data_IF_293646937363
#
_entry.id   IF_293646937363
#
_cell.length_a   1.000
_cell.length_b   1.000
_cell.length_c   1.000
_cell.angle_alpha   90.00
_cell.angle_beta   90.00
_cell.angle_gamma   90.00
#
_symmetry.space_group_name_H-M   'P 1'
#
loop_
_entity.id
_entity.type
_entity.pdbx_description
1 polymer ?
#
# COMPACT_ATOMS: atom_id res chain seq x y z
N UNK A 1 21.30 15.02 -0.61
CA UNK A 1 22.45 15.07 -0.82
C UNK A 1 23.71 16.64 -0.59
N UNK A 2 24.62 16.19 0.51
CA UNK A 2 25.17 17.54 0.93
C UNK A 2 26.17 17.77 -1.08
N UNK A 3 25.86 18.53 -1.33
CA UNK A 3 26.52 18.83 -2.67
C UNK A 3 27.94 19.57 -1.46
N UNK A 4 28.62 19.71 -0.48
CA UNK A 4 29.98 19.73 -0.07
C UNK A 4 31.44 20.31 -1.32
N UNK A 5 30.93 21.23 -2.35
CA UNK A 5 31.81 22.21 -3.23
C UNK A 5 32.85 22.73 -2.15
N UNK A 6 33.90 21.93 -1.06
CA UNK A 6 34.69 22.64 -0.98
C UNK A 6 35.77 23.86 -1.48
N UNK A 7 35.30 24.63 -2.06
CA UNK A 7 36.10 25.88 -2.47
C UNK A 7 37.58 25.45 -1.86
N UNK A 8 38.51 24.73 -2.54
CA UNK A 8 39.97 24.98 -2.44
C UNK A 8 40.09 25.74 -3.53
N UNK A 9 40.57 26.90 -3.05
CA UNK A 9 41.11 27.98 -3.60
C UNK A 9 42.53 27.71 -3.45
N UNK A 10 43.86 26.85 -4.51
CA UNK A 10 44.64 26.44 -4.16
C UNK A 10 45.44 27.66 -3.10
N UNK A 11 46.16 27.61 -1.97
CA UNK A 11 46.54 28.70 -1.17
C UNK A 11 48.01 29.03 -2.65
N UNK A 12 47.61 30.54 -2.27
CA UNK A 12 49.06 31.06 -2.94
C UNK A 12 50.29 31.00 -2.35
N UNK A 13 50.44 30.68 -0.84
CA UNK A 13 52.01 29.96 -0.47
C UNK A 13 52.42 29.44 -0.48
N UNK A 14 51.16 27.70 -1.57
CA UNK A 14 52.44 26.59 -2.05
C UNK A 14 53.22 27.21 -3.41
N UNK A 15 53.01 28.26 -4.10
CA UNK A 15 53.44 28.78 -5.56
C UNK A 15 54.98 29.53 -5.55
N UNK A 16 54.74 30.23 -3.49
CA UNK A 16 56.43 30.96 -3.49
C UNK A 16 57.67 30.26 -3.63
N UNK A 17 57.53 28.33 -2.70
CA UNK A 17 58.90 27.84 -3.36
C UNK A 17 59.41 27.48 -4.15
N UNK A 18 58.58 27.06 -4.97
CA UNK A 18 59.04 26.28 -6.70
C UNK A 18 59.57 27.63 -7.25
N UNK A 19 58.92 28.89 -7.29
CA UNK A 19 59.16 30.38 -7.93
C UNK A 19 60.57 30.69 -8.14
N UNK A 20 60.99 30.71 -6.77
CA UNK A 20 62.41 31.03 -6.18
C UNK A 20 63.20 30.18 -7.04
N UNK A 21 63.49 28.94 -6.69
CA UNK A 21 64.25 28.00 -7.17
C UNK A 21 64.31 27.75 -8.67
N UNK A 22 63.36 28.59 -9.34
CA UNK A 22 63.57 28.77 -11.12
C UNK A 22 63.71 29.84 -11.01
N UNK A 23 63.81 31.02 -10.10
CA UNK A 23 64.38 32.16 -10.49
C UNK A 23 66.04 32.33 -10.34
N UNK A 24 66.77 31.80 -9.07
CA UNK A 24 67.75 31.73 -9.02
C UNK A 24 68.63 31.76 -9.80
N UNK A 25 68.93 30.63 -10.83
CA UNK A 25 69.77 30.03 -12.00
C UNK A 25 69.32 30.88 -13.15
N UNK A 26 67.76 31.84 -13.68
CA UNK A 26 68.23 32.91 -14.34
C UNK A 26 69.07 34.46 -13.41
N UNK A 27 68.75 34.46 -12.44
CA UNK A 27 69.79 35.73 -11.67
C UNK A 27 71.24 35.18 -11.82
N UNK A 28 71.24 33.81 -11.55
CA UNK A 28 72.89 33.39 -11.60
C UNK A 28 73.41 33.35 -13.60
N UNK A 29 72.48 33.72 -14.23
CA UNK A 29 73.10 33.66 -15.82
C UNK A 29 73.12 35.21 -16.26
N UNK A 30 72.54 36.52 -15.82
CA UNK A 30 72.54 37.31 -15.92
C UNK A 30 73.60 37.95 -15.19
N UNK A 31 74.29 37.46 -14.43
CA UNK A 31 75.30 38.04 -13.24
C UNK A 31 76.71 37.68 -13.96
N UNK A 32 76.83 36.21 -14.99
CA UNK A 32 77.53 35.82 -15.62
C UNK A 32 78.00 36.73 -16.83
N UNK A 33 76.69 37.26 -17.66
CA UNK A 33 76.83 37.94 -18.76
C UNK A 33 77.31 39.74 -18.24
N UNK A 34 77.30 40.13 -17.13
CA UNK A 34 78.12 41.59 -16.23
C UNK A 34 79.32 41.37 -16.04
N UNK A 35 80.08 40.22 -16.20
CA UNK A 35 81.44 39.91 -15.41
C UNK A 35 82.64 39.68 -16.62
N UNK A 36 83.84 40.17 -16.42
CA UNK A 36 84.82 39.47 -17.25
C UNK A 36 85.68 38.87 -16.66
N UNK A 37 85.26 38.56 -14.68
CA UNK A 37 86.54 38.19 -14.64
C UNK A 37 86.77 36.37 -14.38
N UNK A 38 87.61 36.05 -14.40
CA UNK A 38 87.34 34.24 -14.34
C UNK A 38 87.41 34.06 -13.15
N UNK A 39 87.53 34.41 -11.86
CA UNK A 39 87.25 34.26 -10.55
C UNK A 39 85.39 34.26 -10.18
N UNK A 40 84.76 35.52 -10.86
CA UNK A 40 83.50 35.61 -10.53
C UNK A 40 82.87 34.65 -11.44
N UNK A 41 83.23 34.38 -12.62
CA UNK A 41 82.32 33.63 -13.50
C UNK A 41 82.52 31.87 -12.83
N UNK A 42 83.50 31.37 -12.12
CA UNK A 42 83.59 30.14 -11.48
C UNK A 42 82.65 30.34 -10.39
N UNK A 43 82.55 31.82 -9.48
CA UNK A 43 81.81 31.50 -8.58
C UNK A 43 80.39 31.35 -8.81
N UNK A 44 79.99 32.18 -9.99
CA UNK A 44 78.20 32.16 -10.42
C UNK A 44 78.21 30.65 -11.27
N UNK A 45 79.28 29.98 -12.01
CA UNK A 45 78.71 28.46 -12.32
C UNK A 45 79.03 27.54 -10.70
N UNK A 46 79.49 27.53 -9.91
CA UNK A 46 78.96 26.92 -8.47
C UNK A 46 77.68 26.80 -7.99
N UNK A 47 77.85 28.06 -8.15
CA UNK A 47 75.76 28.49 -7.00
C UNK A 47 74.92 27.79 -8.48
N UNK A 48 75.20 28.20 -9.46
CA UNK A 48 74.01 27.69 -10.33
C UNK A 48 73.96 26.06 -10.78
N UNK A 49 74.87 25.58 -10.51
CA UNK A 49 75.20 24.05 -10.36
C UNK A 49 74.67 23.77 -8.97
N UNK A 50 74.70 24.44 -7.65
CA UNK A 50 74.32 24.13 -6.53
C UNK A 50 72.68 24.15 -6.43
N UNK A 51 72.35 25.47 -7.05
CA UNK A 51 70.75 25.72 -7.31
C UNK A 51 70.37 24.53 -8.64
N UNK A 52 70.54 23.76 -8.98
CA UNK A 52 70.17 22.62 -9.71
C UNK A 52 69.86 21.34 -8.96
N UNK A 53 71.18 21.23 -8.18
CA UNK A 53 71.34 20.20 -7.10
C UNK A 53 70.02 20.37 -6.02
N UNK A 54 69.92 21.46 -5.28
CA UNK A 54 68.76 21.43 -5.05
C UNK A 54 67.50 21.48 -5.09
N UNK A 55 67.41 22.33 -6.58
CA UNK A 55 66.05 22.09 -7.12
C UNK A 55 65.79 20.81 -7.48
N UNK A 56 66.45 19.82 -8.30
CA UNK A 56 66.29 18.43 -8.11
C UNK A 56 65.97 17.64 -6.93
N UNK A 57 66.72 17.96 -5.91
CA UNK A 57 66.32 17.33 -4.29
C UNK A 57 64.68 17.78 -4.30
N UNK A 58 64.41 18.97 -4.40
CA UNK A 58 63.02 19.49 -4.01
C UNK A 58 62.02 18.84 -4.85
N UNK A 59 62.30 18.61 -5.83
CA UNK A 59 61.55 17.77 -6.93
C UNK A 59 61.19 16.72 -6.43
N UNK A 60 62.34 15.48 -6.49
CA UNK A 60 62.70 14.18 -6.22
C UNK A 60 61.64 14.20 -4.30
N UNK A 61 61.61 15.03 -3.89
CA UNK A 61 61.22 15.07 -2.36
C UNK A 61 59.44 15.58 -2.52
N UNK A 62 59.20 16.15 -3.51
CA UNK A 62 58.09 16.54 -3.78
C UNK A 62 57.17 14.91 -4.22
N UNK A 63 57.34 14.45 -5.61
CA UNK A 63 57.02 13.38 -6.41
C UNK A 63 56.63 12.19 -5.39
N UNK A 64 57.59 12.03 -4.00
CA UNK A 64 57.44 11.26 -3.11
C UNK A 64 56.66 11.77 -2.19
N UNK A 65 56.32 12.97 -1.83
CA UNK A 65 55.04 13.08 -1.42
C UNK A 65 53.70 13.44 -1.56
N UNK A 66 54.07 13.55 -2.96
CA UNK A 66 52.65 13.52 -3.86
C UNK A 66 51.95 12.49 -4.05
N UNK A 67 53.17 10.90 -3.98
CA UNK A 67 52.93 9.63 -4.41
C UNK A 67 52.40 8.73 -3.36
N UNK A 68 53.06 9.54 -1.84
CA UNK A 68 52.23 9.36 -0.81
C UNK A 68 50.57 10.02 -0.76
N UNK A 69 50.25 11.01 -0.95
CA UNK A 69 49.61 11.66 -1.04
C UNK A 69 48.11 11.11 -1.82
N UNK A 70 48.80 10.61 -2.87
CA UNK A 70 47.64 9.62 -3.72
C UNK A 70 47.45 8.62 -3.53
N UNK A 71 48.36 7.60 -2.45
CA UNK A 71 48.25 6.53 -2.37
C UNK A 71 47.05 6.57 -0.98
N UNK A 72 47.14 7.52 -0.23
CA UNK A 72 46.66 7.64 0.99
C UNK A 72 44.88 8.33 0.13
N UNK A 73 44.87 8.90 -0.28
CA UNK A 73 43.58 9.14 -1.11
C UNK A 73 43.05 8.02 -1.44
N UNK A 74 43.62 7.44 -2.26
CA UNK A 74 43.41 6.21 -2.98
C UNK A 74 42.55 5.04 -2.00
N UNK A 75 43.40 4.81 -0.85
CA UNK A 75 42.92 4.08 0.10
C UNK A 75 41.60 4.75 0.72
N UNK A 76 41.63 5.56 1.32
CA UNK A 76 40.38 6.51 1.62
C UNK A 76 38.92 6.48 0.72
N UNK A 77 39.35 6.61 -0.40
CA UNK A 77 38.34 6.68 -1.38
C UNK A 77 37.86 5.44 -1.29
N UNK A 78 38.86 4.05 -1.18
CA UNK A 78 38.20 2.73 -1.81
C UNK A 78 37.55 2.06 0.03
N UNK A 79 38.02 2.57 1.22
CA UNK A 79 37.17 2.81 2.25
C UNK A 79 35.85 3.08 2.20
N UNK A 80 35.77 4.81 1.50
CA UNK A 80 34.31 5.27 1.28
C UNK A 80 33.55 4.86 0.94
N UNK A 81 34.29 4.36 -0.74
CA UNK A 81 33.34 2.94 -1.38
C UNK A 81 32.64 2.33 -0.69
N UNK A 82 33.51 1.39 0.12
CA UNK A 82 33.21 0.52 0.59
C UNK A 82 32.07 0.43 1.65
N UNK A 83 32.20 2.08 2.45
CA UNK A 83 31.01 2.12 3.16
C UNK A 83 29.70 3.00 3.01
N UNK A 84 30.22 3.46 1.60
CA UNK A 84 28.05 3.61 0.90
C UNK A 84 28.05 2.04 -0.10
N UNK A 85 28.82 1.49 -0.49
CA UNK A 85 28.09 0.12 -0.66
C UNK A 85 27.30 -0.71 0.10
N UNK A 86 27.88 -0.29 1.65
CA UNK A 86 27.18 -1.48 2.51
C UNK A 86 26.01 -0.61 2.97
N UNK A 87 26.33 0.81 3.28
CA UNK A 87 24.96 1.71 3.25
C UNK A 87 23.94 1.90 2.28
N UNK A 88 24.23 1.26 1.17
CA UNK A 88 23.07 0.90 0.16
C UNK A 88 22.66 -0.03 0.44
N UNK A 89 23.52 -1.29 0.20
CA UNK A 89 22.94 -2.68 1.07
C UNK A 89 22.03 -2.45 2.25
N UNK A 90 22.03 -2.02 3.03
CA UNK A 90 21.43 -1.71 4.21
C UNK A 90 19.70 -1.23 3.86
N UNK A 91 19.80 0.30 2.78
CA UNK A 91 18.93 0.97 2.66
C UNK A 91 17.87 0.19 1.24
N UNK A 92 18.39 -1.00 1.07
CA UNK A 92 17.95 -1.56 0.14
C UNK A 92 17.22 -2.99 0.68
N UNK A 93 18.03 -3.40 1.73
CA UNK A 93 17.46 -4.52 3.12
C UNK A 93 16.16 -4.04 3.26
N UNK A 94 16.20 -2.81 3.81
CA UNK A 94 15.19 -2.00 4.64
C UNK A 94 13.69 -1.76 3.78
N UNK A 95 14.62 -1.43 2.62
CA UNK A 95 13.40 -1.15 1.32
C UNK A 95 12.69 -2.52 0.87
N UNK A 96 13.23 -3.77 1.35
CA UNK A 96 12.95 -5.10 0.56
C UNK A 96 11.63 -5.17 2.05
N UNK A 97 12.27 -5.30 3.20
CA UNK A 97 11.30 -5.22 4.47
C UNK A 97 10.03 -4.40 4.68
N UNK A 98 10.26 -3.71 4.26
CA UNK A 98 9.09 -2.51 3.97
C UNK A 98 8.12 -3.01 3.07
N UNK A 99 8.31 -3.54 1.74
CA UNK A 99 7.72 -3.95 0.71
C UNK A 99 7.02 -5.17 0.97
N UNK A 100 7.50 -5.69 2.21
CA UNK A 100 7.20 -7.44 2.81
C UNK A 100 5.82 -6.84 3.41
N UNK A 101 6.17 -6.06 4.32
CA UNK A 101 5.24 -5.43 5.15
C UNK A 101 4.18 -5.34 4.65
N UNK A 102 4.17 -4.15 3.63
CA UNK A 102 2.99 -3.86 3.05
C UNK A 102 2.09 -4.77 2.40
N UNK A 103 3.08 -6.04 1.34
CA UNK A 103 2.13 -6.92 1.38
C UNK A 103 1.38 -7.95 2.02
N UNK A 104 2.28 -7.89 3.00
CA UNK A 104 1.41 -8.93 4.53
C UNK A 104 0.15 -7.92 5.06
N UNK A 105 0.05 -6.23 4.98
CA UNK A 105 -0.69 -5.76 5.56
C UNK A 105 -2.05 -5.62 4.73
N UNK A 106 -1.45 -5.71 3.39
CA UNK A 106 -2.77 -5.82 2.06
C UNK A 106 -3.31 -7.27 1.85
N UNK A 107 -2.39 -8.29 2.83
CA UNK A 107 -3.30 -9.79 2.22
C UNK A 107 -4.25 -9.68 3.80
N UNK A 108 -3.96 -8.94 4.86
CA UNK A 108 -5.24 -8.91 6.07
C UNK A 108 -6.07 -8.09 5.45
N UNK A 109 -5.56 -6.59 4.79
CA UNK A 109 -6.75 -6.31 5.00
C UNK A 109 -7.59 -6.66 3.79
N UNK A 110 -7.44 -7.03 2.60
CA UNK A 110 -8.01 -8.20 1.45
C UNK A 110 -8.80 -9.03 2.30
N UNK A 111 -8.41 -10.23 3.18
CA UNK A 111 -9.26 -10.74 4.19
C UNK A 111 -10.05 -10.07 4.69
N UNK A 112 -9.67 -9.05 5.68
CA UNK A 112 -11.31 -8.80 6.44
C UNK A 112 -12.01 -7.96 5.43
N UNK A 113 -11.80 -7.38 4.32
CA UNK A 113 -12.71 -6.48 2.98
C UNK A 113 -13.41 -8.29 2.97
N UNK A 114 -12.97 -8.98 2.84
CA UNK A 114 -13.96 -10.22 2.46
C UNK A 114 -14.80 -11.20 3.20
N UNK A 115 -14.14 -10.92 4.84
CA UNK A 115 -14.73 -11.47 6.04
C UNK A 115 -16.15 -10.54 6.20
N UNK A 116 -16.02 -9.07 5.89
CA UNK A 116 -16.94 -7.83 5.89
C UNK A 116 -18.15 -8.61 4.99
N UNK A 117 -17.33 -8.77 3.66
CA UNK A 117 -18.72 -8.87 2.45
C UNK A 117 -19.24 -10.01 3.04
N UNK A 118 -18.85 -11.29 3.36
CA UNK A 118 -19.36 -12.77 4.33
C UNK A 118 -20.96 -12.01 5.35
N UNK A 119 -20.05 -10.95 5.84
CA UNK A 119 -21.18 -11.15 7.33
C UNK A 119 -22.29 -10.52 6.39
N UNK A 120 -22.12 -9.45 6.10
CA UNK A 120 -23.14 -8.52 4.53
C UNK A 120 -24.17 -9.33 4.28
N UNK A 121 -23.63 -10.63 3.51
CA UNK A 121 -24.38 -11.61 2.90
C UNK A 121 -25.53 -12.41 3.73
N UNK A 122 -24.42 -12.20 4.82
CA UNK A 122 -25.11 -13.49 6.13
C UNK A 122 -26.58 -12.76 6.53
N UNK A 123 -26.21 -11.24 6.69
CA UNK A 123 -27.03 -10.71 7.14
C UNK A 123 -28.07 -10.32 6.07
N UNK A 124 -27.95 -10.08 4.95
CA UNK A 124 -29.20 -9.86 4.16
C UNK A 124 -30.04 -10.99 4.02
N UNK A 125 -28.91 -12.60 4.29
CA UNK A 125 -29.71 -14.18 3.98
C UNK A 125 -30.58 -14.08 5.00
N UNK A 126 -30.76 -13.68 6.42
CA UNK A 126 -31.12 -13.81 7.77
C UNK A 126 -32.45 -12.85 7.34
N UNK A 127 -32.41 -11.60 7.20
CA UNK A 127 -33.48 -10.66 6.59
C UNK A 127 -34.66 -11.26 5.58
N UNK A 128 -34.16 -12.25 4.64
CA UNK A 128 -34.67 -12.46 3.68
C UNK A 128 -35.64 -13.66 4.52
N UNK A 129 -34.71 -14.78 5.11
CA UNK A 129 -35.77 -15.52 6.29
C UNK A 129 -36.22 -15.24 7.13
N UNK A 130 -35.88 -14.21 7.64
CA UNK A 130 -37.12 -13.40 8.68
C UNK A 130 -38.51 -12.91 8.02
N UNK A 131 -38.08 -12.42 6.76
CA UNK A 131 -39.36 -11.62 6.11
C UNK A 131 -40.38 -12.95 5.46
N UNK A 132 -39.85 -14.07 4.92
CA UNK A 132 -40.17 -15.18 4.23
C UNK A 132 -40.93 -15.60 5.68
N UNK A 133 -40.43 -15.64 6.87
CA UNK A 133 -40.95 -16.55 7.90
C UNK A 133 -42.18 -15.59 8.20
N UNK A 134 -42.60 -14.35 8.20
CA UNK A 134 -43.44 -13.36 8.94
C UNK A 134 -44.55 -13.11 7.80
N UNK A 135 -44.07 -13.98 6.58
CA UNK A 135 -45.72 -13.52 5.56
C UNK A 135 -46.03 -14.94 5.19
N UNK A 136 -44.95 -15.95 6.07
CA UNK A 136 -45.82 -17.50 6.24
C UNK A 136 -46.75 -17.45 7.47
N UNK A 137 -46.22 -16.56 8.76
CA UNK A 137 -47.23 -16.64 9.06
C UNK A 137 -48.33 -15.64 9.44
N UNK A 138 -48.14 -14.58 8.37
CA UNK A 138 -49.02 -13.81 8.12
C UNK A 138 -50.66 -14.71 7.56
N UNK A 139 -49.60 -15.38 6.45
CA UNK A 139 -50.57 -15.90 5.28
C UNK A 139 -51.24 -17.51 6.19
N UNK A 140 -50.77 -17.76 7.19
CA UNK A 140 -51.57 -19.03 8.02
C UNK A 140 -52.60 -18.21 8.86
N UNK A 141 -52.10 -17.24 9.50
CA UNK A 141 -53.27 -16.22 10.25
C UNK A 141 -54.59 -16.11 9.54
N UNK A 142 -54.23 -15.55 8.06
CA UNK A 142 -55.23 -14.94 7.45
C UNK A 142 -56.05 -16.62 7.12
N UNK A 143 -55.03 -17.81 6.41
CA UNK A 143 -55.76 -18.75 6.08
C UNK A 143 -56.64 -19.39 7.59
N UNK A 144 -56.46 -18.71 8.58
CA UNK A 144 -57.18 -19.48 9.77
C UNK A 144 -58.33 -18.32 9.54
N UNK A 145 -58.20 -17.39 9.50
CA UNK A 145 -59.58 -16.30 9.65
C UNK A 145 -60.45 -16.62 8.29
N UNK A 146 -59.97 -17.14 7.04
CA UNK A 146 -61.17 -17.71 5.93
C UNK A 146 -61.70 -18.83 6.49
N UNK A 147 -60.92 -19.67 6.89
CA UNK A 147 -61.54 -21.08 7.44
C UNK A 147 -62.73 -20.82 8.38
N UNK A 148 -62.49 -19.28 9.27
CA UNK A 148 -63.48 -19.12 10.58
C UNK A 148 -64.58 -18.64 10.06
N UNK A 149 -64.52 -17.93 8.82
CA UNK A 149 -65.37 -17.11 7.92
C UNK A 149 -66.71 -18.08 7.13
N UNK A 150 -65.52 -18.88 5.90
CA UNK A 150 -66.07 -20.20 5.55
C UNK A 150 -67.15 -21.34 6.78
N UNK A 151 -66.71 -21.43 8.28
CA UNK A 151 -67.61 -22.38 9.16
C UNK A 151 -68.76 -21.47 9.67
N UNK A 152 -68.48 -20.22 9.70
CA UNK A 152 -69.53 -19.21 10.15
C UNK A 152 -70.29 -18.96 8.85
N UNK A 153 -70.47 -19.65 7.89
CA UNK A 153 -71.31 -18.84 6.70
C UNK A 153 -72.71 -20.16 6.76
N UNK A 154 -73.69 -20.02 6.14
CA UNK A 154 -75.03 -20.73 6.38
C UNK A 154 -74.70 -21.81 5.48
N UNK A 155 -74.87 -22.89 6.25
CA UNK A 155 -74.53 -24.40 5.47
C UNK A 155 -75.75 -24.03 3.92
N UNK A 156 -74.76 -24.29 2.88
CA UNK A 156 -75.37 -24.14 1.48
C UNK A 156 -76.68 -25.72 1.42
N UNK A 157 -77.50 -24.91 1.58
CA UNK A 157 -79.01 -25.65 1.41
C UNK A 157 -78.51 -26.96 -0.04
N UNK A 158 -78.23 -28.15 0.69
CA UNK A 158 -78.04 -29.18 -0.49
C UNK A 158 -79.71 -29.20 -1.20
N UNK A 159 -79.28 -28.98 -2.65
CA UNK A 159 -80.93 -29.31 -2.95
C UNK A 159 -81.49 -30.88 -2.83
N UNK A 160 -82.77 -31.04 -2.70
CA UNK A 160 -82.89 -32.19 -2.18
C UNK A 160 -82.14 -33.13 -3.07
N UNK A 161 -82.33 -34.38 -2.91
CA UNK A 161 -81.47 -35.26 -3.56
C UNK A 161 -82.94 -36.04 -4.39
N UNK A 162 -82.94 -35.32 -5.85
CA UNK A 162 -84.46 -36.25 -6.62
C UNK A 162 -83.87 -37.61 -6.51
N UNK A 163 -85.03 -38.33 -5.76
CA UNK A 163 -85.06 -39.74 -6.42
C UNK A 163 -85.00 -40.19 -7.70
N UNK A 164 -83.90 -40.78 -8.06
CA UNK A 164 -83.69 -40.76 -9.62
C UNK A 164 -84.54 -42.39 -9.56
N UNK A 165 -85.71 -42.04 -10.34
CA UNK A 165 -86.51 -43.34 -10.89
C UNK A 165 -85.44 -44.29 -12.25
N UNK A 166 -85.55 -45.93 -11.69
CA UNK A 166 -84.54 -46.41 -13.09
C UNK A 166 -84.80 -46.32 -14.01
N UNK A 167 -84.25 -45.68 -14.87
CA UNK A 167 -84.34 -44.88 -16.67
C UNK A 167 -83.11 -46.14 -16.97
N UNK A 168 -83.09 -47.48 -17.38
CA UNK A 168 -82.16 -47.89 -18.45
C UNK A 168 -81.07 -46.91 -19.03
N UNK A 169 -80.29 -46.48 -19.03
CA UNK A 169 -78.63 -45.97 -20.34
C UNK A 169 -77.92 -46.66 -19.63
N UNK A 170 -76.99 -47.29 -20.98
CA UNK A 170 -76.07 -47.63 -20.83
C UNK A 170 -74.70 -47.30 -19.98
N UNK A 171 -73.57 -47.98 -19.64
CA UNK A 171 -72.72 -47.84 -18.71
C UNK A 171 -71.55 -47.03 -19.24
N UNK A 172 -71.94 -45.78 -19.11
CA UNK A 172 -70.57 -44.65 -19.46
C UNK A 172 -69.19 -44.91 -18.39
N UNK A 173 -68.52 -45.14 -18.61
CA UNK A 173 -67.11 -45.29 -17.30
C UNK A 173 -67.43 -43.89 -16.37
N UNK A 174 -67.91 -44.17 -15.19
CA UNK A 174 -67.28 -43.56 -13.93
C UNK A 174 -65.87 -43.75 -13.68
N UNK A 175 -65.06 -43.14 -13.32
CA UNK A 175 -63.63 -43.45 -13.03
C UNK A 175 -63.81 -44.04 -11.93
N UNK A 176 -63.31 -45.27 -11.85
CA UNK A 176 -62.80 -45.77 -10.75
C UNK A 176 -61.76 -45.47 -9.90
N UNK A 177 -62.67 -45.72 -8.40
CA UNK A 177 -61.31 -45.10 -7.34
C UNK A 177 -60.23 -45.55 -7.29
N UNK A 178 -59.12 -45.15 -7.88
CA UNK A 178 -57.67 -45.92 -7.64
C UNK A 178 -57.19 -46.38 -6.97
N UNK A 179 -57.33 -47.88 -7.22
CA UNK A 179 -57.11 -49.22 -7.02
C UNK A 179 -55.50 -48.93 -6.36
N UNK A 180 -55.18 -48.75 -5.35
CA UNK A 180 -53.64 -48.58 -5.20
C UNK A 180 -53.32 -50.09 -5.54
N UNK A 181 -52.38 -50.76 -6.17
CA UNK A 181 -51.77 -51.48 -6.50
C UNK A 181 -50.53 -51.42 -6.28
N UNK A 182 -49.85 -52.86 -5.44
CA UNK A 182 -48.04 -52.84 -5.75
C UNK A 182 -47.56 -52.56 -7.18
N UNK A 183 -48.19 -52.61 -7.97
CA UNK A 183 -47.32 -52.02 -9.44
C UNK A 183 -47.35 -50.53 -9.27
N UNK A 184 -48.38 -50.04 -8.82
CA UNK A 184 -48.36 -48.69 -9.30
C UNK A 184 -47.65 -48.06 -8.69
N UNK A 185 -46.86 -48.60 -7.30
CA UNK A 185 -45.87 -47.97 -5.98
C UNK A 185 -44.55 -48.56 -7.14
N UNK A 186 -44.38 -49.60 -7.40
CA UNK A 186 -43.64 -50.12 -8.35
C UNK A 186 -43.00 -48.88 -9.61
N UNK A 187 -44.40 -48.66 -10.61
CA UNK A 187 -43.97 -47.59 -11.67
C UNK A 187 -43.55 -45.89 -11.08
N UNK A 188 -44.05 -45.69 -9.82
CA UNK A 188 -43.54 -44.75 -9.23
C UNK A 188 -42.44 -44.49 -8.85
N UNK A 189 -42.07 -45.50 -8.19
CA UNK A 189 -40.22 -45.66 -7.73
C UNK A 189 -39.89 -45.44 -8.72
N UNK A 190 -39.61 -45.85 -10.10
CA UNK A 190 -39.23 -46.57 -11.78
C UNK A 190 -38.82 -44.70 -12.23
N UNK A 191 -40.06 -43.94 -11.54
CA UNK A 191 -39.89 -42.75 -12.25
C UNK A 191 -39.33 -41.71 -11.53
N UNK A 192 -39.23 -41.56 -10.11
CA UNK A 192 -38.36 -41.24 -8.87
C UNK A 192 -36.73 -41.59 -9.85
N UNK A 193 -36.40 -42.95 -9.89
CA UNK A 193 -35.32 -43.03 -10.34
C UNK A 193 -34.83 -42.39 -11.67
N UNK A 194 -35.78 -41.91 -12.44
CA UNK A 194 -35.66 -41.81 -13.76
C UNK A 194 -35.09 -39.67 -13.31
N UNK A 195 -36.09 -39.14 -12.66
CA UNK A 195 -35.74 -37.99 -12.14
C UNK A 195 -34.72 -37.35 -11.07
N UNK A 196 -33.91 -38.87 -10.43
CA UNK A 196 -32.87 -38.48 -9.61
C UNK A 196 -31.64 -38.32 -10.38
N UNK A 197 -31.63 -39.23 -11.19
CA UNK A 197 -30.65 -38.96 -12.09
C UNK A 197 -29.93 -37.69 -12.89
N UNK A 198 -28.93 -37.47 -12.32
CA UNK A 198 -28.92 -36.00 -13.06
C UNK A 198 -28.71 -36.39 -14.30
N UNK A 199 -29.39 -35.57 -15.55
CA UNK A 199 -29.07 -35.75 -17.00
C UNK A 199 -27.67 -35.14 -17.19
N UNK A 200 -26.89 -36.37 -17.75
CA UNK A 200 -25.42 -36.29 -18.63
C UNK A 200 -25.63 -35.42 -19.57
N UNK A 201 -24.74 -34.30 -19.70
CA UNK A 201 -24.43 -33.80 -21.24
C UNK A 201 -24.42 -34.59 -21.74
N UNK A 202 -25.07 -34.45 -23.26
CA UNK A 202 -24.51 -35.30 -24.34
C UNK A 202 -23.05 -35.06 -24.67
N UNK A 203 -22.54 -35.72 -25.47
CA UNK A 203 -21.49 -35.53 -25.89
C UNK A 203 -21.64 -34.62 -27.38
N UNK A 204 -21.02 -33.52 -26.75
CA UNK A 204 -20.53 -32.61 -28.27
C UNK A 204 -19.38 -33.05 -28.92
N UNK A 205 -19.18 -33.06 -30.48
CA UNK A 205 -18.36 -33.78 -30.91
C UNK A 205 -17.20 -33.03 -30.68
N UNK A 206 -15.83 -33.48 -30.51
CA UNK A 206 -14.05 -32.89 -30.32
C UNK A 206 -14.45 -32.70 -31.86
N UNK A 207 -14.18 -31.31 -32.42
CA UNK A 207 -13.12 -30.49 -33.68
C UNK A 207 -12.19 -30.79 -33.22
N UNK A 208 -11.26 -31.66 -33.25
CA UNK A 208 -9.57 -31.40 -33.41
C UNK A 208 -9.18 -30.30 -34.68
N UNK A 209 -8.56 -28.95 -33.73
CA UNK A 209 -7.64 -28.73 -34.01
C UNK A 209 -6.58 -28.16 -32.89
N UNK A 210 -4.94 -28.21 -33.28
CA UNK A 210 -3.74 -27.57 -32.53
C UNK A 210 -3.52 -26.54 -31.43
N UNK A 211 -2.62 -27.17 -30.68
CA UNK A 211 -1.82 -26.34 -30.02
C UNK A 211 -0.69 -27.56 -29.19
N UNK A 212 0.35 -27.22 -29.37
CA UNK A 212 1.35 -28.38 -28.65
C UNK A 212 1.84 -28.07 -27.28
N UNK A 213 2.17 -28.88 -26.45
CA UNK A 213 3.24 -28.61 -25.36
C UNK A 213 3.96 -29.76 -25.00
N UNK A 214 5.13 -30.45 -24.96
CA UNK A 214 6.02 -31.26 -24.56
C UNK A 214 6.46 -30.75 -23.45
N UNK A 215 6.40 -31.62 -22.27
CA UNK A 215 6.77 -31.74 -20.96
C UNK A 215 6.23 -33.07 -20.91
N UNK A 216 6.59 -34.02 -19.56
CA UNK A 216 7.56 -34.28 -18.91
C UNK A 216 7.95 -36.07 -18.69
N UNK A 217 9.49 -36.00 -18.94
CA UNK A 217 9.66 -37.66 -19.07
C UNK A 217 9.51 -37.87 -17.17
N UNK A 218 9.31 -38.63 -16.73
CA UNK A 218 9.53 -39.16 -15.42
C UNK A 218 11.15 -39.11 -14.79
N UNK A 219 11.89 -38.68 -14.50
CA UNK A 219 12.73 -38.48 -14.00
C UNK A 219 12.97 -38.94 -12.24
N UNK A 220 13.40 -40.10 -12.03
CA UNK A 220 13.82 -41.00 -10.79
C UNK A 220 14.73 -40.15 -10.02
N UNK A 221 15.02 -39.49 -9.25
CA UNK A 221 16.11 -39.04 -8.28
C UNK A 221 16.21 -39.79 -7.21
N UNK A 222 17.58 -40.54 -7.34
CA UNK A 222 18.28 -41.33 -6.18
C UNK A 222 18.67 -40.10 -5.33
N UNK A 223 18.61 -40.38 -3.84
CA UNK A 223 19.08 -39.36 -2.86
C UNK A 223 20.07 -40.44 -2.32
N UNK A 224 21.20 -40.08 -1.64
CA UNK A 224 21.74 -40.58 -0.69
C UNK A 224 21.43 -39.95 0.41
N UNK A 225 21.99 -41.00 1.73
CA UNK A 225 22.17 -40.67 2.89
C UNK A 225 23.37 -40.00 3.57
N UNK A 226 22.21 -39.29 4.79
CA UNK A 226 22.88 -38.87 5.93
C UNK A 226 24.24 -38.21 6.03
N UNK A 227 23.89 -36.95 6.30
CA UNK A 227 25.54 -36.39 7.22
C UNK A 227 24.86 -35.94 8.51
N UNK A 228 25.15 -35.89 9.66
CA UNK A 228 25.02 -35.47 10.87
C UNK A 228 25.25 -33.63 11.38
N UNK A 229 23.96 -33.07 11.90
CA UNK A 229 24.31 -31.54 12.14
C UNK A 229 24.65 -31.66 13.18
N UNK A 230 25.32 -30.59 13.48
CA UNK A 230 25.46 -30.24 14.88
C UNK A 230 24.65 -29.08 15.00
N UNK A 231 24.18 -28.80 16.39
CA UNK A 231 23.32 -28.23 17.30
C UNK A 231 24.16 -26.60 17.39
N UNK A 232 23.48 -25.71 15.75
CA UNK A 232 24.16 -24.32 16.55
C UNK A 232 23.33 -23.66 17.92
N UNK A 233 24.64 -22.84 18.95
CA UNK A 233 24.05 -22.58 20.06
C UNK A 233 22.91 -21.62 20.09
N UNK A 234 22.51 -21.12 21.05
CA UNK A 234 21.38 -19.74 20.83
C UNK A 234 21.89 -18.79 21.46
N UNK A 235 21.44 -18.08 20.26
CA UNK A 235 22.01 -16.49 20.57
C UNK A 235 21.31 -15.58 22.15
N UNK A 236 22.29 -14.93 22.86
CA UNK A 236 22.08 -14.06 23.58
C UNK A 236 21.16 -13.00 23.01
N UNK A 237 20.00 -12.38 23.21
CA UNK A 237 19.32 -11.73 23.34
C UNK A 237 19.74 -10.30 23.57
N UNK A 238 20.05 -9.47 23.02
CA UNK A 238 20.71 -8.05 23.61
C UNK A 238 18.97 -7.34 23.71
N UNK A 239 18.79 -6.66 25.12
CA UNK A 239 17.50 -5.83 25.70
C UNK A 239 17.37 -4.58 24.48
N UNK A 240 16.81 -4.33 23.83
CA UNK A 240 15.94 -3.55 22.70
C UNK A 240 15.77 -1.82 23.66
N UNK A 241 17.00 -1.22 24.27
CA UNK A 241 16.79 0.28 24.10
C UNK A 241 16.15 1.14 23.00
N UNK A 242 14.84 1.57 23.63
CA UNK A 242 14.09 2.49 22.53
C UNK A 242 12.57 1.53 22.59
N UNK A 243 11.55 1.94 23.61
CA UNK A 243 10.31 1.55 24.09
C UNK A 243 9.74 3.22 23.36
N UNK A 244 9.28 2.79 22.28
CA UNK A 244 8.46 4.08 21.57
C UNK A 244 6.88 3.74 22.82
N UNK A 245 6.47 4.45 23.15
CA UNK A 245 5.37 4.81 24.23
C UNK A 245 4.47 5.72 23.62
N UNK A 246 3.25 4.92 23.03
CA UNK A 246 1.87 5.50 21.88
C UNK A 246 1.21 6.07 22.72
N UNK A 247 1.12 5.64 24.44
CA UNK A 247 0.03 5.98 24.73
C UNK A 247 0.10 7.22 26.14
N UNK A 248 1.37 7.84 26.19
CA UNK A 248 2.16 8.46 27.58
C UNK A 248 2.05 7.85 29.03
N UNK A 249 2.35 7.11 29.16
CA UNK A 249 1.96 6.46 30.59
C UNK A 249 3.47 5.98 31.46
N UNK A 250 5.04 6.38 30.45
CA UNK A 250 5.82 5.57 30.90
C UNK A 250 6.03 7.15 31.69
N UNK A 251 5.86 7.15 33.30
CA UNK A 251 6.52 8.20 33.98
C UNK A 251 8.29 8.80 33.84
N UNK A 252 8.80 9.32 33.40
CA UNK A 252 9.89 10.02 32.80
C UNK A 252 9.77 11.23 32.76
N UNK A 253 9.72 12.18 33.87
CA UNK A 253 9.66 13.84 33.74
C UNK A 253 10.81 14.50 32.94
N UNK A 254 10.39 15.11 31.89
CA UNK A 254 11.24 15.82 30.97
C UNK A 254 10.71 16.69 31.03
N UNK A 255 11.88 17.71 31.67
CA UNK A 255 11.50 19.31 31.74
C UNK A 255 11.16 19.98 30.23
N UNK A 256 10.16 21.32 29.78
CA UNK A 256 9.32 22.08 28.83
C UNK A 256 10.83 22.79 28.52
N UNK A 257 11.03 22.12 27.35
CA UNK A 257 12.17 23.59 26.49
C UNK A 257 13.03 22.84 25.23
N UNK A 258 12.78 21.74 24.72
CA UNK A 258 13.29 21.38 23.26
C UNK A 258 13.22 20.70 22.12
N UNK A 259 12.73 21.33 21.64
CA UNK A 259 12.23 21.81 20.14
C UNK A 259 11.43 20.81 19.53
N UNK A 260 10.62 21.06 19.37
CA UNK A 260 9.31 20.52 17.95
C UNK A 260 9.02 21.14 16.65
N UNK A 261 10.23 22.26 16.77
CA UNK A 261 10.15 22.98 15.21
C UNK A 261 11.12 22.04 14.41
N UNK A 262 11.64 21.38 14.41
CA UNK A 262 12.92 20.53 13.32
C UNK A 262 12.46 19.13 12.64
N UNK A 263 11.22 19.20 13.11
CA UNK A 263 10.84 17.62 12.57
C UNK A 263 9.64 17.99 11.61
N UNK A 264 9.31 19.14 11.36
CA UNK A 264 8.37 19.22 9.74
C UNK A 264 9.62 20.33 9.36
N UNK A 265 10.47 19.80 8.16
CA UNK A 265 11.49 20.08 7.31
C UNK A 265 10.46 21.54 6.21
N UNK A 266 10.75 22.28 6.54
CA UNK A 266 10.37 23.61 5.29
C UNK A 266 9.98 23.56 4.03
N UNK A 267 10.42 22.01 3.63
CA UNK A 267 10.01 21.01 2.05
C UNK A 267 8.39 20.81 2.21
N UNK A 268 7.69 20.78 3.56
CA UNK A 268 6.79 19.90 3.80
C UNK A 268 5.35 21.11 3.81
N UNK A 269 6.00 22.22 4.71
CA UNK A 269 5.16 23.48 4.54
C UNK A 269 5.40 24.38 2.88
N UNK A 270 6.75 24.05 2.37
CA UNK A 270 5.99 24.94 0.71
C UNK A 270 5.69 24.11 -0.13
N UNK A 271 4.81 22.43 0.10
CA UNK A 271 4.46 21.78 -0.33
C UNK A 271 2.87 22.60 -0.16
N UNK A 272 2.53 22.36 1.34
CA UNK A 272 1.66 22.35 1.62
C UNK A 272 1.16 24.18 0.90
N UNK A 273 1.94 24.99 1.18
CA UNK A 273 1.62 26.73 0.62
C UNK A 273 1.19 26.55 -1.05
N UNK A 274 2.12 25.25 -1.38
CA UNK A 274 1.90 25.41 -3.43
C UNK A 274 0.39 24.68 -3.28
N UNK A 275 -0.09 23.66 -2.84
CA UNK A 275 -1.25 23.38 -2.78
C UNK A 275 -2.44 24.50 -2.28
N UNK A 276 -2.05 25.35 -1.55
CA UNK A 276 -3.10 26.24 -0.74
C UNK A 276 -2.96 27.63 -2.05
N UNK A 277 -2.07 27.97 -3.25
CA UNK A 277 -2.18 28.85 -3.97
C UNK A 277 -3.28 27.85 -5.26
N UNK A 278 -2.52 26.64 -5.27
CA UNK A 278 -3.74 25.97 -6.21
C UNK A 278 -4.91 25.82 -6.09
N UNK A 279 -5.36 25.62 -4.86
CA UNK A 279 -6.68 25.98 -4.40
C UNK A 279 -7.37 27.21 -4.23
N UNK A 280 -6.48 28.00 -3.83
CA UNK A 280 -6.81 29.82 -4.69
C UNK A 280 -6.97 29.88 -6.04
N UNK A 281 -6.31 29.75 -6.88
CA UNK A 281 -6.55 29.15 -8.30
C UNK A 281 -7.48 29.07 -9.05
N UNK A 282 -8.06 28.12 -8.07
CA UNK A 282 -8.81 26.86 -8.91
C UNK A 282 -10.34 27.59 -8.20
N UNK A 283 -10.27 28.27 -7.37
CA UNK A 283 -11.68 28.77 -6.82
C UNK A 283 -11.76 30.57 -7.31
N UNK A 284 -10.21 30.65 -7.64
CA UNK A 284 -10.90 32.02 -8.69
C UNK A 284 -11.10 31.94 -9.94
N UNK A 285 -10.66 30.87 -10.69
CA UNK A 285 -10.89 30.33 -12.21
C UNK A 285 -12.71 30.28 -12.71
N UNK A 286 -13.15 30.16 -10.82
CA UNK A 286 -14.95 29.98 -11.23
C UNK A 286 -15.50 30.81 -10.74
N UNK A 287 -14.97 32.24 -10.81
CA UNK A 287 -15.29 33.55 -10.69
C UNK A 287 -15.36 34.47 -11.31
N UNK A 288 -15.64 33.97 -12.61
CA UNK A 288 -15.36 35.33 -13.48
C UNK A 288 -17.12 35.38 -14.46
N UNK A 289 -17.95 36.01 -14.41
CA UNK A 289 -19.16 36.06 -15.80
C UNK A 289 -18.80 36.64 -16.83
N UNK A 290 -19.00 35.58 -17.51
CA UNK A 290 -19.53 36.33 -19.03
C UNK A 290 -19.37 35.24 -20.04
N UNK A 291 -20.56 35.04 -21.01
CA UNK A 291 -20.58 34.11 -21.62
C UNK A 291 -22.16 33.14 -22.02
N UNK A 292 -23.00 34.39 -22.72
CA UNK A 292 -24.19 33.90 -23.25
C UNK A 292 -24.04 32.96 -24.17
N UNK A 293 -25.16 31.92 -23.60
CA UNK A 293 -25.47 31.13 -25.10
C UNK A 293 -26.62 30.58 -24.36
N UNK A 294 -27.72 30.84 -24.79
CA UNK A 294 -28.87 29.80 -24.49
C UNK A 294 -28.56 28.35 -25.22
N UNK A 295 -29.32 27.45 -24.82
CA UNK A 295 -30.84 27.10 -25.53
C UNK A 295 -31.63 26.63 -24.70
N UNK A 296 -32.97 27.09 -24.87
CA UNK A 296 -34.79 26.87 -24.36
C UNK A 296 -34.85 24.84 -24.24
N UNK A 297 -35.69 25.08 -23.51
CA UNK A 297 -35.96 23.69 -23.08
C UNK A 297 -37.01 23.96 -22.10
N UNK A 298 -37.86 23.90 -22.35
CA UNK A 298 -39.42 23.93 -21.44
C UNK A 298 -39.55 23.49 -20.00
N UNK A 299 -40.51 23.50 -19.32
CA UNK A 299 -41.45 23.39 -18.55
C UNK A 299 -41.28 22.68 -16.95
N UNK A 300 -41.38 23.29 -16.02
CA UNK A 300 -42.32 22.59 -15.22
C UNK A 300 -41.83 22.18 -13.58
N UNK A 301 -42.86 23.07 -12.80
CA UNK A 301 -43.21 22.69 -11.38
C UNK A 301 -42.73 23.58 -10.04
N UNK A 302 -43.26 24.68 -9.73
CA UNK A 302 -43.86 24.76 -7.95
C UNK A 302 -42.64 25.34 -7.47
N UNK A 303 -42.88 27.03 -6.85
CA UNK A 303 -42.48 27.16 -5.60
C UNK A 303 -42.51 26.51 -4.28
N UNK A 304 -41.43 25.78 -4.37
CA UNK A 304 -40.95 25.47 -2.87
C UNK A 304 -39.93 26.27 -2.27
N UNK A 305 -40.47 27.68 -1.77
CA UNK A 305 -39.22 28.08 -0.34
C UNK A 305 -38.61 27.31 0.08
N UNK A 306 -37.17 27.22 0.27
CA UNK A 306 -36.07 26.64 0.68
C UNK A 306 -35.76 27.79 2.10
N UNK A 307 -36.55 28.06 2.76
CA UNK A 307 -36.03 28.60 3.97
C UNK A 307 -34.84 27.77 4.09
N UNK A 308 -33.56 28.79 4.40
CA UNK A 308 -32.67 28.26 5.27
C UNK A 308 -32.37 28.50 6.39
N UNK A 309 -33.19 27.69 7.04
CA UNK A 309 -32.75 27.55 8.40
C UNK A 309 -31.56 27.79 9.11
N UNK A 310 -30.90 28.96 9.30
CA UNK A 310 -29.51 29.56 9.52
C UNK A 310 -29.09 28.92 11.08
N UNK A 311 -28.56 27.67 11.13
CA UNK A 311 -28.10 26.81 11.85
C UNK A 311 -26.56 27.62 13.25
N UNK A 312 -26.38 28.53 12.35
CA UNK A 312 -25.30 29.46 12.71
C UNK A 312 -25.96 30.03 13.97
N UNK A 313 -26.85 30.80 14.58
CA UNK A 313 -27.31 31.18 15.89
C UNK A 313 -27.68 30.13 17.07
N UNK A 314 -27.28 28.81 16.78
CA UNK A 314 -27.57 27.92 17.43
C UNK A 314 -26.82 26.81 18.12
N UNK A 315 -25.31 27.13 17.86
CA UNK A 315 -24.30 26.79 18.52
C UNK A 315 -23.82 27.62 19.52
N UNK A 316 -24.77 27.68 20.34
CA UNK A 316 -24.34 27.80 21.93
C UNK A 316 -23.86 26.40 22.48
N UNK A 317 -22.41 26.12 22.40
CA UNK A 317 -22.34 24.97 22.96
C UNK A 317 -22.02 25.04 23.77
N UNK A 318 -23.19 24.12 25.14
CA UNK A 318 -22.97 23.94 26.71
C UNK A 318 -21.93 23.46 26.89
N UNK A 319 -20.87 24.57 27.37
CA UNK A 319 -19.44 23.93 27.94
C UNK A 319 -20.15 23.09 29.26
N UNK A 320 -19.65 21.49 28.64
CA UNK A 320 -20.22 20.22 29.55
C UNK A 320 -18.79 20.63 30.67
N UNK A 321 -18.67 20.92 31.71
CA UNK A 321 -17.86 21.06 32.98
C UNK A 321 -17.30 19.44 33.62
N UNK A 322 -16.65 19.60 32.97
CA UNK A 322 -15.61 17.74 33.29
C UNK A 322 -15.18 18.02 34.79
N UNK A 323 -15.22 18.91 35.69
CA UNK A 323 -14.82 18.91 36.96
C UNK A 323 -16.57 17.66 37.70
N UNK A 324 -16.94 18.08 37.51
CA UNK A 324 -18.15 17.48 37.99
C UNK A 324 -18.25 15.87 37.97
N UNK A 325 -17.94 15.21 36.58
CA UNK A 325 -17.57 14.02 35.74
C UNK A 325 -16.40 13.46 36.24
N UNK A 326 -15.08 14.03 36.94
CA UNK A 326 -14.21 13.45 37.28
C UNK A 326 -14.71 13.42 39.20
N UNK A 327 -15.64 14.29 39.72
CA UNK A 327 -15.66 13.31 40.89
C UNK A 327 -16.34 11.90 41.22
N UNK A 328 -17.68 11.98 39.84
CA UNK A 328 -18.35 11.14 39.77
C UNK A 328 -17.76 9.33 39.73
N UNK A 329 -16.37 9.52 39.27
CA UNK A 329 -15.81 8.12 38.71
C UNK A 329 -14.42 8.01 40.04
N UNK A 330 -14.81 9.06 40.84
CA UNK A 330 -13.79 8.78 42.10
C UNK A 330 -14.71 8.52 43.47
N UNK A 331 -16.04 8.51 43.09
CA UNK A 331 -16.85 7.67 44.71
C UNK A 331 -17.09 6.17 44.43
#
# INVERSE_FOLDING_TARGET
MPRGRHRHSPPLHRLLPPSVIAGAPLVCAGGAWLSGDPLVLRGITAAAAAAAVVGAVVMRRWDRLAGKQVADLTRGAASERWRHEEAVAELEGDLEESRELRTRLEGKLRSKRSELAGLRNEHAALLRRYATAETERASALEGRRRLAIEASAPAKALPPARSAEPVATSPSSAPAPIRVTPSLYLRANAALDRLARPAAPAPVAEETDSRGKSRAASGHFTVPAAAAVVPPAAPARRALVGGFDFFGTGGAAVAPGEDLADVVGEEALAEQEKQNKQNKQNQQDRQDPQGEQAPQGEQDSDGAEKEVIDLTAHDETEQIDVGELRSALRA
#
